data_IF_983604119894
#
_entry.id   IF_983604119894
#
_cell.length_a   1.000
_cell.length_b   1.000
_cell.length_c   1.000
_cell.angle_alpha   90.00
_cell.angle_beta   90.00
_cell.angle_gamma   90.00
#
_symmetry.space_group_name_H-M   'P 1'
#
loop_
_entity.id
_entity.type
_entity.pdbx_description
1 polymer ?
#
# COMPACT_ATOMS: atom_id res chain seq x y z
N UNK A 1 -28.69 29.14 -17.43
CA UNK A 1 -28.45 29.38 -15.65
C UNK A 1 -28.05 27.85 -15.59
N UNK A 2 -29.66 26.61 -15.85
CA UNK A 2 -28.91 25.16 -15.90
C UNK A 2 -27.02 24.55 -15.93
N UNK A 3 -26.61 25.29 -16.90
CA UNK A 3 -25.30 24.56 -16.83
C UNK A 3 -23.87 25.25 -15.81
N UNK A 4 -24.53 26.53 -15.46
CA UNK A 4 -23.72 27.17 -14.28
C UNK A 4 -23.79 26.47 -13.09
N UNK A 5 -25.37 26.07 -12.76
CA UNK A 5 -25.39 25.56 -11.63
C UNK A 5 -24.98 24.30 -11.49
N UNK A 6 -25.01 23.69 -12.43
CA UNK A 6 -23.94 22.23 -13.18
C UNK A 6 -22.41 21.99 -12.46
N UNK A 7 -22.03 22.94 -12.84
CA UNK A 7 -20.71 23.43 -12.91
C UNK A 7 -20.10 24.01 -11.41
N UNK A 8 -21.37 24.12 -10.59
CA UNK A 8 -20.95 24.93 -9.03
C UNK A 8 -21.12 23.32 -8.31
N UNK A 9 -22.16 22.54 -8.93
CA UNK A 9 -22.11 21.75 -8.07
C UNK A 9 -21.15 20.83 -7.62
N UNK A 10 -20.13 20.27 -9.19
CA UNK A 10 -19.10 19.60 -9.64
C UNK A 10 -18.08 20.27 -8.97
N UNK A 11 -17.99 21.46 -8.75
CA UNK A 11 -16.71 22.38 -8.11
C UNK A 11 -16.96 22.02 -6.64
N UNK A 12 -18.18 21.83 -5.85
CA UNK A 12 -18.78 21.67 -4.72
C UNK A 12 -18.22 20.12 -4.48
N UNK A 13 -18.54 19.79 -5.06
CA UNK A 13 -18.12 17.51 -4.68
C UNK A 13 -16.65 17.65 -5.05
N UNK A 14 -16.15 18.41 -5.50
CA UNK A 14 -14.34 17.74 -5.49
C UNK A 14 -13.86 18.86 -4.34
N UNK A 15 -14.37 19.74 -3.73
CA UNK A 15 -13.19 20.99 -2.79
C UNK A 15 -14.21 20.13 -2.07
N UNK A 16 -14.86 19.40 -1.13
CA UNK A 16 -15.66 18.91 0.16
C UNK A 16 -14.56 17.73 0.65
N UNK A 17 -13.83 16.81 -0.41
CA UNK A 17 -13.19 15.80 -0.15
C UNK A 17 -11.51 16.90 0.78
N UNK A 18 -11.45 17.90 0.16
CA UNK A 18 -9.93 18.70 0.68
C UNK A 18 -10.27 19.00 2.26
N UNK A 19 -11.42 19.49 2.12
CA UNK A 19 -11.71 20.52 3.40
C UNK A 19 -11.73 19.30 4.78
N UNK A 20 -11.71 17.83 4.44
CA UNK A 20 -12.15 16.65 5.33
C UNK A 20 -11.12 15.86 5.65
N UNK A 21 -9.85 16.44 4.66
CA UNK A 21 -8.46 16.01 5.14
C UNK A 21 -7.53 16.19 6.60
N UNK A 22 -7.57 15.26 7.73
CA UNK A 22 -6.50 15.53 8.33
C UNK A 22 -4.95 15.90 8.10
N UNK A 23 -4.61 16.69 7.81
CA UNK A 23 -3.19 17.09 8.60
C UNK A 23 -1.94 16.79 9.75
N UNK A 24 -2.00 15.38 9.61
CA UNK A 24 -0.76 14.72 10.73
C UNK A 24 -0.20 15.40 10.78
N UNK A 25 0.74 15.91 9.79
CA UNK A 25 1.97 16.40 10.12
C UNK A 25 2.13 17.70 11.25
N UNK A 26 0.52 18.23 11.64
CA UNK A 26 0.62 20.03 12.10
C UNK A 26 -0.27 19.19 13.38
N UNK A 27 -0.53 18.04 13.86
CA UNK A 27 -1.11 17.53 14.99
C UNK A 27 -0.50 17.73 16.11
N UNK A 28 -1.23 18.34 17.34
CA UNK A 28 -1.28 18.22 18.47
C UNK A 28 -0.21 16.50 18.94
N UNK A 29 0.87 17.15 20.09
CA UNK A 29 1.57 15.39 20.73
C UNK A 29 0.01 14.80 21.31
N UNK A 30 -1.01 15.41 22.31
CA UNK A 30 -1.98 14.93 22.49
C UNK A 30 -2.76 14.38 21.71
N UNK A 31 -3.25 15.05 20.60
CA UNK A 31 -4.11 14.62 19.87
C UNK A 31 -3.19 12.56 19.18
N UNK A 32 -2.00 13.32 18.68
CA UNK A 32 -1.78 11.86 18.26
C UNK A 32 -1.29 10.86 19.36
N UNK A 33 -1.07 11.30 20.65
CA UNK A 33 -1.30 10.19 21.72
C UNK A 33 -2.79 9.60 21.63
N UNK A 34 -3.81 10.31 21.61
CA UNK A 34 -5.38 9.96 21.78
C UNK A 34 -5.55 8.98 20.31
N UNK A 35 -5.03 9.34 19.10
CA UNK A 35 -5.11 8.09 17.80
C UNK A 35 -4.34 7.10 18.01
N UNK A 36 -3.02 7.06 18.56
CA UNK A 36 -2.21 5.87 18.49
C UNK A 36 -2.78 5.00 19.96
N UNK A 37 -3.72 5.98 20.71
CA UNK A 37 -4.37 4.76 21.99
C UNK A 37 -4.29 3.48 21.83
N UNK A 38 -5.40 3.44 20.77
CA UNK A 38 -5.55 1.85 20.18
C UNK A 38 -5.28 0.87 19.55
N UNK A 39 -4.01 1.68 18.82
CA UNK A 39 -2.54 1.14 18.40
C UNK A 39 -1.83 0.52 19.29
N UNK A 40 -1.68 1.05 20.34
CA UNK A 40 -1.17 0.56 21.36
C UNK A 40 -1.58 -0.61 22.33
N UNK A 41 -2.84 -0.67 22.40
CA UNK A 41 -3.67 -1.30 23.31
C UNK A 41 -4.02 -2.53 22.11
N UNK A 42 -3.93 -2.47 20.75
CA UNK A 42 -4.12 -3.66 19.93
C UNK A 42 -3.19 -5.19 20.00
N UNK A 43 -1.98 -4.58 20.34
CA UNK A 43 -1.07 -5.25 21.25
C UNK A 43 -0.61 -6.65 19.82
N UNK A 44 -1.27 -6.77 19.42
CA UNK A 44 -1.47 -8.27 18.22
C UNK A 44 -1.15 -7.77 17.02
N UNK A 45 -0.29 -8.08 16.37
CA UNK A 45 -0.37 -7.76 14.61
C UNK A 45 0.25 -8.80 14.02
N UNK A 46 -0.60 -9.29 12.63
CA UNK A 46 -0.39 -9.73 11.65
C UNK A 46 0.25 -9.17 10.35
N UNK A 47 1.28 -9.29 10.18
CA UNK A 47 2.23 -9.25 8.63
C UNK A 47 1.90 -9.87 7.31
N UNK A 48 1.61 -9.80 6.45
CA UNK A 48 1.64 -10.61 5.59
C UNK A 48 2.42 -10.38 4.51
N UNK A 49 3.69 -11.01 3.38
CA UNK A 49 4.48 -10.52 3.04
C UNK A 49 3.87 -11.90 2.04
N UNK A 50 3.28 -10.82 0.73
CA UNK A 50 2.51 -11.35 -0.44
C UNK A 50 3.07 -10.46 -1.77
N UNK A 51 3.17 -11.64 -2.75
CA UNK A 51 3.69 -10.67 -4.17
C UNK A 51 4.30 -11.60 -4.86
N UNK A 52 4.95 -10.64 -5.96
CA UNK A 52 5.31 -11.62 -7.30
C UNK A 52 6.10 -12.87 -6.72
N UNK A 53 6.93 -12.73 -6.13
CA UNK A 53 7.47 -13.57 -5.28
C UNK A 53 7.64 -14.85 -4.68
N UNK A 54 6.19 -15.11 -4.19
CA UNK A 54 5.53 -16.08 -4.05
C UNK A 54 4.80 -16.78 -4.69
N UNK A 55 4.95 -17.03 -6.08
CA UNK A 55 4.98 -17.71 -7.19
C UNK A 55 6.22 -18.56 -6.94
N UNK A 56 7.39 -18.54 -7.49
CA UNK A 56 8.16 -19.33 -7.23
C UNK A 56 8.77 -20.07 -5.93
N UNK A 57 7.77 -19.39 -4.88
CA UNK A 57 8.19 -20.05 -3.52
C UNK A 57 9.42 -19.69 -2.77
N UNK A 58 10.55 -18.97 -3.09
CA UNK A 58 11.92 -18.92 -2.94
C UNK A 58 12.89 -20.31 -3.23
N UNK A 59 12.19 -20.83 -4.79
CA UNK A 59 12.74 -22.04 -5.44
C UNK A 59 13.54 -21.35 -6.26
N UNK A 60 14.69 -21.41 -6.84
CA UNK A 60 15.52 -20.78 -8.43
C UNK A 60 16.23 -21.90 -8.82
N UNK A 61 16.56 -22.70 -9.77
CA UNK A 61 16.71 -23.48 -10.46
C UNK A 61 17.92 -24.61 -9.37
N UNK A 62 17.36 -25.27 -8.15
CA UNK A 62 17.51 -26.06 -7.58
C UNK A 62 17.63 -25.33 -6.27
N UNK A 63 17.90 -24.64 -6.42
CA UNK A 63 18.28 -23.54 -4.80
C UNK A 63 16.81 -22.80 -4.38
N UNK A 64 16.90 -22.61 -2.71
CA UNK A 64 15.14 -23.14 -2.30
C UNK A 64 15.81 -22.04 -1.22
N UNK A 65 17.04 -21.24 -1.18
CA UNK A 65 17.28 -20.18 0.41
C UNK A 65 17.06 -18.61 -0.21
N UNK A 66 15.68 -18.03 -1.11
CA UNK A 66 15.79 -16.85 -1.66
C UNK A 66 14.08 -15.96 -1.58
N UNK A 67 13.25 -16.60 -0.93
CA UNK A 67 12.49 -16.08 -0.20
C UNK A 67 11.72 -14.88 -0.88
N UNK A 68 11.44 -13.99 -0.36
CA UNK A 68 11.11 -12.66 -1.03
C UNK A 68 11.79 -11.65 -1.69
N UNK A 69 13.16 -11.82 -1.41
CA UNK A 69 14.50 -11.80 -2.17
C UNK A 69 14.92 -12.19 -3.25
N UNK A 70 14.18 -13.18 -3.97
CA UNK A 70 14.13 -14.08 -4.74
C UNK A 70 14.75 -13.51 -6.57
N UNK A 71 14.44 -12.34 -6.73
CA UNK A 71 14.91 -11.90 -8.21
C UNK A 71 16.26 -11.47 -7.93
N UNK A 72 16.91 -10.61 -6.02
CA UNK A 72 17.88 -9.94 -5.77
C UNK A 72 19.06 -11.56 -5.63
N UNK A 73 18.63 -11.93 -5.20
CA UNK A 73 19.23 -13.38 -4.47
C UNK A 73 19.88 -13.84 -5.43
N UNK A 74 18.90 -14.45 -6.60
CA UNK A 74 19.17 -15.25 -7.55
C UNK A 74 19.44 -14.97 -8.78
N UNK A 75 19.56 -13.59 -8.51
CA UNK A 75 20.10 -12.45 -10.10
C UNK A 75 18.93 -13.16 -11.19
N UNK A 76 18.10 -13.21 -10.77
CA UNK A 76 16.95 -13.50 -11.73
C UNK A 76 16.72 -12.25 -13.27
N UNK A 77 17.05 -12.03 -14.45
CA UNK A 77 16.93 -10.84 -15.27
C UNK A 77 15.45 -11.02 -15.01
N UNK A 78 15.24 -9.24 -15.47
CA UNK A 78 13.74 -9.19 -15.05
C UNK A 78 12.40 -9.61 -16.37
N UNK A 79 12.90 -9.76 -17.17
CA UNK A 79 11.81 -10.69 -18.13
C UNK A 79 11.74 -12.02 -18.00
N UNK A 80 12.95 -12.86 -17.09
CA UNK A 80 12.28 -13.69 -16.81
C UNK A 80 11.29 -14.23 -15.70
N UNK A 81 11.87 -13.06 -15.12
CA UNK A 81 11.14 -12.99 -13.22
C UNK A 81 9.53 -12.22 -13.69
N UNK A 82 9.32 -11.13 -14.44
CA UNK A 82 7.79 -10.63 -15.57
C UNK A 82 7.05 -12.34 -15.63
N UNK A 83 7.59 -13.20 -16.09
CA UNK A 83 6.79 -14.81 -16.37
C UNK A 83 5.40 -15.21 -15.40
N UNK A 84 6.43 -14.50 -14.00
CA UNK A 84 5.94 -14.80 -12.96
C UNK A 84 4.02 -14.14 -12.91
N UNK A 85 4.40 -12.93 -13.96
CA UNK A 85 2.86 -12.37 -13.69
C UNK A 85 1.82 -12.98 -14.30
N UNK A 86 1.51 -13.83 -15.13
CA UNK A 86 0.58 -14.45 -15.52
C UNK A 86 0.12 -15.76 -15.08
N UNK A 87 0.73 -15.93 -13.71
CA UNK A 87 0.44 -16.85 -13.02
C UNK A 87 0.29 -16.27 -11.14
N UNK A 88 -0.01 -15.34 -11.10
CA UNK A 88 0.07 -14.13 -9.54
C UNK A 88 -1.50 -13.13 -10.03
#
# INVERSE_FOLDING_TARGET
MKKAFFLLLISAIIILPVLGQKNYLNESKADKDKRMEWWRDARFGMFIHWGLYSVPAGEWKGTTNHAEWIRTTAQIPLKEYDQFVSRF
#
